data_IF_684871785077
#
_entry.id   IF_684871785077
#
_cell.length_a   1.000
_cell.length_b   1.000
_cell.length_c   1.000
_cell.angle_alpha   90.00
_cell.angle_beta   90.00
_cell.angle_gamma   90.00
#
_symmetry.space_group_name_H-M   'P 1'
#
loop_
_entity.id
_entity.type
_entity.pdbx_description
1 polymer ?
#
# COMPACT_ATOMS: atom_id res chain seq x y z
N UNK A 1 9.26 -10.00 26.01
CA UNK A 1 10.31 -8.90 25.36
C UNK A 1 11.37 -9.10 24.08
N UNK A 2 12.12 -10.45 24.70
CA UNK A 2 13.05 -10.99 23.88
C UNK A 2 12.82 -11.19 22.64
N UNK A 3 11.55 -11.99 22.32
CA UNK A 3 10.91 -12.55 21.34
C UNK A 3 10.45 -11.69 20.30
N UNK A 4 9.93 -10.73 20.68
CA UNK A 4 9.40 -9.46 19.77
C UNK A 4 11.10 -8.56 19.48
N UNK A 5 11.81 -8.52 20.36
CA UNK A 5 13.39 -7.97 19.86
C UNK A 5 14.03 -8.52 18.19
N UNK A 6 13.68 -10.15 18.89
CA UNK A 6 14.49 -10.62 17.61
C UNK A 6 13.72 -11.05 16.74
N UNK A 7 12.31 -10.63 16.20
CA UNK A 7 11.82 -10.49 15.61
C UNK A 7 11.62 -9.61 14.58
N UNK A 8 12.22 -10.07 12.93
CA UNK A 8 12.71 -8.43 11.93
C UNK A 8 11.48 -8.06 11.92
N UNK A 9 10.22 -8.41 11.86
CA UNK A 9 8.82 -7.80 11.44
C UNK A 9 8.90 -6.45 12.31
N UNK A 10 9.55 -6.29 13.46
CA UNK A 10 9.24 -5.61 14.06
C UNK A 10 10.27 -3.91 14.09
N UNK A 11 11.54 -4.27 13.87
CA UNK A 11 12.47 -3.81 12.94
C UNK A 11 12.19 -2.78 11.48
N UNK A 12 11.61 -3.59 10.65
CA UNK A 12 11.18 -3.50 9.46
C UNK A 12 10.03 -2.64 9.46
N UNK A 13 9.36 -2.69 10.39
CA UNK A 13 8.06 -1.95 10.60
C UNK A 13 8.08 -0.14 11.58
N UNK A 14 8.84 -0.62 12.20
CA UNK A 14 9.68 0.73 12.51
C UNK A 14 10.34 1.46 11.97
N UNK A 15 11.10 1.13 11.19
CA UNK A 15 12.21 1.48 10.01
C UNK A 15 11.03 2.40 8.84
N UNK A 16 10.14 1.39 8.20
CA UNK A 16 8.60 1.79 7.39
C UNK A 16 8.13 3.32 8.33
N UNK A 17 7.61 3.03 9.41
CA UNK A 17 6.90 4.31 10.44
C UNK A 17 8.39 5.74 10.22
N UNK A 18 9.85 5.32 10.73
CA UNK A 18 10.40 6.21 10.45
C UNK A 18 10.80 7.18 9.24
N UNK A 19 11.01 6.29 8.10
CA UNK A 19 11.28 6.68 6.92
C UNK A 19 9.76 7.54 6.64
N UNK A 20 8.49 6.83 6.27
CA UNK A 20 7.05 7.64 6.33
C UNK A 20 7.27 9.46 6.93
N UNK A 21 7.49 8.98 8.78
CA UNK A 21 7.38 10.55 9.24
C UNK A 21 8.27 11.40 8.74
N UNK A 22 9.71 10.83 8.62
CA UNK A 22 10.39 11.82 7.05
C UNK A 22 10.27 11.94 5.91
N UNK A 23 9.25 11.18 5.56
CA UNK A 23 8.88 11.72 3.84
C UNK A 23 7.65 12.81 4.50
N UNK A 24 7.13 12.65 5.51
CA UNK A 24 5.69 13.79 5.33
C UNK A 24 6.21 14.63 6.19
N UNK A 25 7.89 14.70 6.65
CA UNK A 25 8.27 16.41 7.62
C UNK A 25 9.41 17.19 6.10
N UNK A 26 10.02 16.22 5.05
CA UNK A 26 10.78 16.81 4.18
C UNK A 26 9.91 17.56 2.99
N UNK A 27 9.28 17.29 2.53
CA UNK A 27 8.29 17.66 1.64
C UNK A 27 6.87 18.37 1.03
N UNK A 28 6.00 18.93 0.65
CA UNK A 28 4.92 19.53 0.56
C UNK A 28 3.84 18.51 0.14
N UNK A 29 2.66 18.53 1.28
CA UNK A 29 1.74 17.07 0.81
C UNK A 29 0.42 17.95 1.03
N UNK A 30 -0.19 18.16 -0.11
CA UNK A 30 -1.44 18.19 -0.01
C UNK A 30 -2.29 17.35 -0.03
N UNK A 31 -3.65 17.27 0.75
CA UNK A 31 -4.70 16.79 1.29
C UNK A 31 -5.50 16.47 0.14
N UNK A 32 -5.18 17.00 -0.51
CA UNK A 32 -6.76 17.07 -2.11
C UNK A 32 -5.76 15.94 -2.91
N UNK A 33 -4.48 15.18 -2.94
CA UNK A 33 -4.04 14.20 -3.55
C UNK A 33 -4.30 12.74 -2.82
N UNK A 34 -4.81 11.65 -3.24
CA UNK A 34 -4.79 10.47 -3.35
C UNK A 34 -3.62 9.87 -2.10
N UNK A 35 -2.41 10.45 -3.14
CA UNK A 35 -1.12 9.70 -2.45
C UNK A 35 -0.95 10.13 -1.23
N UNK A 36 -1.13 11.16 -0.65
CA UNK A 36 -0.95 11.91 0.53
C UNK A 36 -2.12 10.94 1.47
N UNK A 37 -3.39 11.11 1.48
CA UNK A 37 -4.21 10.38 2.15
C UNK A 37 -3.73 9.09 2.20
N UNK A 38 -3.56 8.36 1.19
CA UNK A 38 -3.32 7.01 1.15
C UNK A 38 -1.97 6.72 1.86
N UNK A 39 -0.97 7.59 1.91
CA UNK A 39 0.48 7.41 3.08
C UNK A 39 0.34 7.79 4.13
N UNK A 40 -0.79 8.61 4.96
CA UNK A 40 -1.32 9.11 5.73
C UNK A 40 -2.20 7.99 6.40
N UNK A 41 -2.79 7.07 5.90
CA UNK A 41 -3.25 6.07 6.31
C UNK A 41 -2.28 5.01 6.44
N UNK A 42 -1.38 4.77 5.82
CA UNK A 42 -0.06 3.46 5.80
C UNK A 42 0.32 3.91 7.02
N UNK A 43 0.97 5.09 7.06
CA UNK A 43 1.43 5.44 8.44
C UNK A 43 0.45 5.33 9.47
N UNK A 44 -0.85 5.62 9.77
CA UNK A 44 -1.71 5.36 10.95
C UNK A 44 -1.51 3.90 11.29
N UNK A 45 -1.93 2.86 10.42
CA UNK A 45 -1.85 1.71 10.30
C UNK A 45 -0.51 1.28 10.69
N UNK A 46 0.59 1.63 10.44
CA UNK A 46 2.09 1.16 11.09
C UNK A 46 2.20 1.65 12.16
N UNK A 47 1.97 2.56 12.79
CA UNK A 47 1.66 3.38 13.96
C UNK A 47 1.47 2.45 15.23
N UNK A 48 -0.15 2.28 14.70
CA UNK A 48 -0.52 1.65 15.71
C UNK A 48 -0.10 0.13 15.57
N UNK A 49 0.16 -0.36 13.84
CA UNK A 49 0.64 -1.99 14.53
C UNK A 49 1.65 -1.86 15.35
N UNK A 50 3.15 -1.36 15.25
CA UNK A 50 3.93 -1.15 16.07
C UNK A 50 3.56 -0.99 17.15
N UNK A 51 2.56 -0.18 17.38
CA UNK A 51 2.30 0.36 19.07
C UNK A 51 1.68 -1.35 19.73
N UNK A 52 0.83 -1.76 18.59
CA UNK A 52 0.04 -2.95 19.31
C UNK A 52 0.73 -4.15 19.00
N UNK A 53 1.74 -4.69 18.83
CA UNK A 53 2.71 -5.21 18.21
C UNK A 53 3.42 -5.34 19.75
N UNK A 54 3.83 -4.18 20.23
CA UNK A 54 4.50 -3.99 21.57
C UNK A 54 3.67 -4.03 22.70
N UNK A 55 2.55 -3.38 22.46
CA UNK A 55 2.06 -3.82 23.97
C UNK A 55 1.26 -5.25 24.30
N UNK A 56 0.61 -6.25 23.04
CA UNK A 56 0.75 -8.06 22.54
C UNK A 56 1.97 -8.60 23.08
N UNK A 57 3.14 -8.06 22.77
CA UNK A 57 4.56 -9.21 22.98
C UNK A 57 4.45 -9.63 22.13
N UNK A 58 3.84 -9.49 20.59
CA UNK A 58 3.23 -10.44 19.23
C UNK A 58 3.92 -9.44 18.12
N UNK A 59 4.56 -10.03 17.16
CA UNK A 59 4.89 -9.97 15.67
C UNK A 59 3.89 -9.38 14.51
N UNK A 60 2.55 -9.46 14.93
CA UNK A 60 1.41 -9.44 14.60
C UNK A 60 0.93 -8.37 14.72
N UNK A 61 0.29 -8.10 13.37
CA UNK A 61 -0.70 -6.39 12.64
C UNK A 61 -1.67 -6.62 13.02
N UNK A 62 -2.55 -5.77 13.03
CA UNK A 62 -4.19 -5.62 13.21
C UNK A 62 -4.60 -5.40 12.29
N UNK A 63 -6.29 -5.82 12.09
CA UNK A 63 -6.86 -5.74 10.83
C UNK A 63 -6.03 -6.20 9.45
N UNK A 64 -6.08 -7.72 9.26
CA UNK A 64 -5.09 -8.33 8.34
C UNK A 64 -5.94 -7.72 6.88
N UNK A 65 -7.42 -7.68 6.55
CA UNK A 65 -8.24 -7.51 5.53
C UNK A 65 -7.92 -6.20 5.22
N UNK A 66 -7.36 -5.36 6.01
CA UNK A 66 -7.36 -3.77 5.81
C UNK A 66 -6.13 -3.38 5.32
N UNK A 67 -4.92 -4.02 6.01
CA UNK A 67 -3.46 -4.16 5.11
C UNK A 67 -3.18 -4.73 4.21
N UNK A 68 -4.19 -5.29 3.72
CA UNK A 68 -4.45 -5.89 1.61
C UNK A 68 -4.28 -4.80 1.18
N UNK A 69 -6.08 -3.88 1.51
CA UNK A 69 -5.87 -3.09 1.00
C UNK A 69 -5.40 -2.04 0.97
N UNK A 70 -4.35 -1.77 1.78
CA UNK A 70 -3.56 -0.89 1.91
C UNK A 70 -2.09 -1.36 0.68
N UNK A 71 -1.79 -2.29 0.96
CA UNK A 71 -0.79 -2.84 0.29
C UNK A 71 -1.24 -2.48 -1.66
N UNK A 72 -2.61 -3.09 -1.72
CA UNK A 72 -3.26 -2.59 -3.03
C UNK A 72 -2.88 -1.23 -3.49
N UNK A 73 -3.81 -0.85 -2.54
CA UNK A 73 -3.78 1.25 -3.02
C UNK A 73 -2.29 1.76 -3.17
N UNK A 74 -1.48 1.18 -2.18
CA UNK A 74 0.29 1.40 -2.66
C UNK A 74 0.82 1.46 -3.38
N UNK A 75 0.71 0.27 -4.04
CA UNK A 75 1.19 -0.56 -5.37
C UNK A 75 0.12 0.61 -6.66
N UNK A 76 -1.29 0.55 -6.35
CA UNK A 76 -1.95 1.19 -7.30
C UNK A 76 -0.90 2.44 -7.72
N UNK A 77 -0.79 3.01 -6.49
CA UNK A 77 -0.49 4.79 -6.55
C UNK A 77 1.12 4.72 -7.27
N UNK A 78 2.01 3.68 -6.65
CA UNK A 78 3.39 3.91 -7.28
C UNK A 78 3.40 3.62 -8.93
N UNK A 79 2.39 2.71 -9.19
CA UNK A 79 2.05 2.57 -10.73
C UNK A 79 1.20 3.28 -11.59
N UNK A 80 0.78 4.65 -11.39
CA UNK A 80 0.15 5.23 -11.71
C UNK A 80 1.03 6.76 -11.50
N UNK A 81 1.50 7.11 -10.45
CA UNK A 81 2.68 7.87 -10.74
C UNK A 81 3.93 8.10 -11.71
N UNK A 82 3.99 6.74 -11.39
CA UNK A 82 5.24 6.11 -12.51
C UNK A 82 5.06 6.15 -13.75
N UNK A 83 3.81 5.69 -13.92
CA UNK A 83 3.11 5.78 -15.79
C UNK A 83 2.78 6.63 -16.06
N UNK A 84 1.68 7.28 -15.06
CA UNK A 84 0.96 8.15 -15.49
C UNK A 84 1.45 9.78 -15.27
N UNK A 85 2.40 10.26 -14.26
CA UNK A 85 2.46 11.28 -13.75
C UNK A 85 3.87 11.72 -14.22
N UNK A 86 4.56 10.89 -14.16
CA UNK A 86 6.50 10.83 -14.26
C UNK A 86 6.50 9.90 -15.48
N UNK A 87 5.70 9.23 -16.40
CA UNK A 87 5.77 9.42 -17.82
C UNK A 87 7.20 8.45 -17.71
N UNK A 88 7.22 7.24 -17.31
CA UNK A 88 8.26 6.13 -16.64
C UNK A 88 9.49 6.94 -16.85
N UNK A 89 9.88 8.24 -16.16
CA UNK A 89 10.90 9.23 -15.95
C UNK A 89 11.92 8.21 -14.70
N UNK A 90 13.27 8.55 -14.65
CA UNK A 90 13.66 7.96 -13.33
C UNK A 90 13.34 8.42 -12.25
N UNK A 91 12.81 8.36 -11.11
CA UNK A 91 12.56 9.08 -9.88
C UNK A 91 13.43 9.04 -9.13
N UNK A 92 15.09 9.36 -9.36
CA UNK A 92 15.99 9.86 -8.88
C UNK A 92 16.49 10.95 -9.82
N UNK A 93 16.14 11.05 -10.64
CA UNK A 93 16.47 12.22 -11.62
C UNK A 93 16.15 13.75 -10.54
N UNK A 94 15.18 13.54 -9.85
CA UNK A 94 14.08 14.82 -9.04
C UNK A 94 14.60 14.78 -7.56
N UNK A 95 15.72 13.69 -7.22
CA UNK A 95 16.04 13.60 -5.82
C UNK A 95 17.72 14.59 -6.15
N UNK A 96 18.56 14.33 -6.97
CA UNK A 96 19.53 14.96 -7.52
C UNK A 96 19.29 16.03 -8.29
N UNK A 97 19.10 17.03 -7.72
CA UNK A 97 19.48 18.30 -8.12
C UNK A 97 20.25 19.32 -7.46
N UNK A 98 20.87 20.67 -7.95
CA UNK A 98 21.34 21.74 -7.11
C UNK A 98 20.75 21.78 -6.26
N UNK A 99 19.29 22.29 -6.48
CA UNK A 99 18.61 23.18 -5.42
C UNK A 99 18.17 22.28 -4.10
N UNK A 100 18.68 22.49 -2.60
CA UNK A 100 18.48 21.93 -1.91
C UNK A 100 17.16 21.43 -1.83
N UNK A 101 16.22 22.26 -1.49
CA UNK A 101 14.87 22.40 -1.60
C UNK A 101 14.04 21.86 -2.16
N UNK A 102 14.22 21.30 -4.10
CA UNK A 102 13.68 21.08 -4.67
C UNK A 102 14.41 19.43 -4.87
N UNK A 103 15.46 19.06 -3.85
CA UNK A 103 15.94 17.96 -3.75
C UNK A 103 15.08 17.49 -2.71
N UNK A 104 15.21 18.04 -1.39
CA UNK A 104 14.16 17.61 -0.58
C UNK A 104 12.62 17.15 -0.73
N UNK A 105 11.81 17.87 -1.89
CA UNK A 105 10.76 17.62 -2.30
C UNK A 105 10.90 16.19 -3.38
N UNK A 106 11.91 16.39 -3.62
CA UNK A 106 12.34 15.05 -4.49
C UNK A 106 12.68 13.70 -3.74
N UNK A 107 12.78 13.98 -2.77
CA UNK A 107 13.18 12.78 -1.98
C UNK A 107 11.35 12.55 -0.87
N UNK A 108 10.76 13.35 -0.73
CA UNK A 108 9.62 13.07 -0.24
C UNK A 108 8.53 12.56 -1.56
N UNK A 109 8.53 12.63 -2.89
CA UNK A 109 7.97 12.56 -3.93
C UNK A 109 8.55 10.82 -3.82
N UNK A 110 10.20 10.02 -3.88
CA UNK A 110 10.55 8.90 -4.18
C UNK A 110 10.27 8.18 -2.93
N UNK A 111 10.19 8.63 -1.63
CA UNK A 111 9.52 8.23 -0.55
C UNK A 111 7.86 7.54 -0.58
N UNK A 112 6.96 8.60 -0.81
CA UNK A 112 5.73 8.47 -1.29
C UNK A 112 4.86 7.52 -2.39
N UNK A 113 6.10 7.59 -3.35
CA UNK A 113 5.30 7.19 -4.74
C UNK A 113 6.70 5.45 -4.98
N UNK A 114 7.10 5.47 -4.02
CA UNK A 114 8.00 4.54 -4.20
C UNK A 114 8.54 3.66 -3.02
N UNK A 115 9.21 4.11 -2.51
CA UNK A 115 9.61 3.75 -1.00
C UNK A 115 8.35 3.32 -0.13
N UNK A 116 7.68 3.58 0.58
CA UNK A 116 6.44 2.97 1.08
C UNK A 116 5.40 1.89 0.33
N UNK A 117 5.28 2.14 -0.85
CA UNK A 117 4.88 1.22 -1.89
C UNK A 117 5.55 0.01 -1.80
N UNK A 118 6.82 0.01 -2.16
CA UNK A 118 7.88 -1.33 -2.29
C UNK A 118 7.72 -1.65 -0.76
N UNK A 119 7.91 -1.18 0.16
CA UNK A 119 8.17 -0.93 1.44
C UNK A 119 6.96 -2.23 2.42
N UNK A 120 5.95 -1.70 1.94
CA UNK A 120 4.40 -2.17 2.40
C UNK A 120 4.41 -3.53 1.68
N UNK A 121 4.48 -3.46 0.50
CA UNK A 121 4.60 -4.87 -0.46
C UNK A 121 5.50 -5.70 -0.17
N UNK A 122 6.73 -6.10 0.05
CA UNK A 122 8.00 -6.50 0.97
C UNK A 122 7.13 -6.76 1.91
N UNK A 123 6.76 -5.79 3.50
CA UNK A 123 5.75 -6.50 4.31
C UNK A 123 4.65 -7.85 4.07
N UNK A 124 3.92 -7.43 2.79
CA UNK A 124 2.91 -8.42 2.57
C UNK A 124 3.27 -9.42 1.82
N UNK A 125 4.22 -9.62 1.31
CA UNK A 125 4.98 -10.89 0.55
C UNK A 125 5.84 -11.37 1.33
N UNK A 126 6.48 -11.03 2.77
CA UNK A 126 7.64 -11.83 3.00
C UNK A 126 6.62 -11.87 4.88
N UNK A 127 5.75 -11.14 5.13
CA UNK A 127 5.23 -11.37 6.43
C UNK A 127 3.53 -11.53 6.27
N UNK A 128 2.91 -11.52 5.28
CA UNK A 128 1.24 -11.70 5.05
C UNK A 128 0.97 -12.44 5.78
N UNK A 129 -0.58 -12.28 6.06
CA UNK A 129 -1.24 -12.16 7.10
C UNK A 129 -1.98 -13.72 7.03
N UNK A 130 -1.36 -14.78 5.62
CA UNK A 130 -1.57 -15.86 5.51
C UNK A 130 -3.03 -16.70 5.82
N UNK A 131 -3.79 -16.20 4.83
CA UNK A 131 -4.65 -17.18 4.81
C UNK A 131 -6.37 -15.68 4.76
N UNK A 132 -5.86 -15.37 5.91
CA UNK A 132 -6.80 -14.33 6.40
C UNK A 132 -7.68 -13.37 5.57
N UNK A 133 -7.32 -12.93 4.10
CA UNK A 133 -7.46 -12.26 3.33
C UNK A 133 -8.63 -13.32 2.54
N UNK A 134 -9.59 -13.21 1.96
CA UNK A 134 -10.81 -13.47 0.98
C UNK A 134 -10.84 -12.89 0.00
N UNK A 135 -11.29 -13.80 -1.38
CA UNK A 135 -11.48 -13.20 -2.30
C UNK A 135 -12.80 -12.38 -2.63
N UNK A 136 -13.64 -12.29 -1.70
CA UNK A 136 -14.64 -11.43 -1.34
C UNK A 136 -14.15 -9.98 -0.90
N UNK A 137 -12.98 -9.81 -0.51
CA UNK A 137 -12.41 -8.37 -0.41
C UNK A 137 -12.20 -8.09 -1.60
N UNK A 138 -11.81 -8.25 -2.49
CA UNK A 138 -11.55 -7.38 -3.67
C UNK A 138 -12.50 -6.58 -4.03
N UNK A 139 -13.85 -7.18 -3.55
CA UNK A 139 -14.66 -6.00 -4.16
C UNK A 139 -15.30 -4.66 -3.08
N UNK A 140 -14.50 -4.81 -2.23
CA UNK A 140 -14.37 -3.77 -1.37
C UNK A 140 -13.22 -2.75 -1.77
N UNK A 141 -11.99 -3.43 -1.37
CA UNK A 141 -10.78 -2.74 -1.98
C UNK A 141 -10.71 -1.09 -2.78
N UNK A 142 -11.61 -1.54 -3.94
CA UNK A 142 -12.17 -0.40 -4.93
C UNK A 142 -12.60 0.73 -4.34
N UNK A 143 -13.92 0.46 -3.41
CA UNK A 143 -14.45 1.54 -2.44
C UNK A 143 -13.80 2.79 -2.07
N UNK A 144 -12.71 2.67 -1.57
CA UNK A 144 -12.00 4.18 -1.24
C UNK A 144 -11.28 4.78 -2.25
N UNK A 145 -10.26 3.92 -3.32
CA UNK A 145 -10.26 5.53 -4.58
C UNK A 145 -11.34 5.58 -5.77
N UNK A 146 -12.27 4.84 -5.24
CA UNK A 146 -13.97 5.20 -6.24
C UNK A 146 -14.52 6.53 -5.30
N UNK A 147 -14.09 6.19 -4.33
CA UNK A 147 -14.88 7.25 -3.64
C UNK A 147 -13.86 8.57 -2.99
N UNK A 148 -12.76 8.80 -3.19
CA UNK A 148 -11.61 9.23 -3.32
C UNK A 148 -12.18 10.12 -5.24
N UNK A 149 -12.18 9.54 -6.19
CA UNK A 149 -12.41 9.59 -7.31
C UNK A 149 -13.64 10.72 -7.51
N UNK A 150 -14.45 10.01 -7.16
CA UNK A 150 -15.97 10.76 -7.04
C UNK A 150 -16.06 12.27 -6.41
N UNK A 151 -15.47 11.87 -4.70
CA UNK A 151 -15.22 13.12 -4.38
C UNK A 151 -14.26 14.24 -4.71
N UNK A 152 -13.40 13.70 -5.55
CA UNK A 152 -12.35 14.95 -6.49
C UNK A 152 -13.23 15.41 -7.56
N UNK A 153 -14.38 15.03 -8.34
CA UNK A 153 -14.89 15.34 -9.51
C UNK A 153 -16.18 16.49 -8.49
N UNK A 154 -16.81 16.08 -7.57
CA UNK A 154 -17.58 16.24 -6.93
C UNK A 154 -17.44 18.11 -6.56
N UNK A 155 -15.98 17.73 -5.99
CA UNK A 155 -15.46 19.18 -5.42
C UNK A 155 -15.24 19.80 -6.61
N UNK A 156 -14.23 19.29 -7.90
CA UNK A 156 -14.06 20.09 -9.27
C UNK A 156 -15.35 20.72 -9.47
N UNK A 157 -16.85 20.19 -9.37
CA UNK A 157 -17.80 20.97 -10.14
C UNK A 157 -18.67 22.10 -9.08
N UNK A 158 -18.30 21.52 -8.06
CA UNK A 158 -19.28 22.75 -7.05
C UNK A 158 -18.20 23.75 -6.54
N UNK A 159 -16.86 23.65 -6.29
CA UNK A 159 -15.82 24.57 -6.06
C UNK A 159 -15.02 25.08 -6.93
N UNK A 160 -15.29 25.46 -8.07
CA UNK A 160 -14.61 25.51 -9.48
C UNK A 160 -13.65 26.87 -9.49
N UNK A 161 -13.65 27.40 -8.05
CA UNK A 161 -12.73 28.65 -7.39
C UNK A 161 -11.60 28.02 -6.90
N UNK A 162 -11.63 26.77 -6.85
CA UNK A 162 -10.45 26.51 -5.64
C UNK A 162 -9.33 25.96 -6.55
N UNK A 163 -8.12 26.47 -5.97
CA UNK A 163 -6.71 26.78 -6.58
C UNK A 163 -6.45 24.40 -6.40
N UNK A 164 -6.30 24.20 -7.17
CA UNK A 164 -6.21 22.50 -7.92
C UNK A 164 -7.52 21.87 -7.92
N UNK A 165 -7.87 22.54 -8.48
CA UNK A 165 -9.97 21.83 -8.16
C UNK A 165 -9.64 20.14 -8.86
N UNK A 166 -9.17 19.97 -10.08
CA UNK A 166 -8.48 18.48 -10.05
C UNK A 166 -7.33 18.50 -10.04
N UNK A 167 -6.64 17.71 -9.21
CA UNK A 167 -5.16 17.56 -8.57
C UNK A 167 -4.63 16.32 -10.09
N UNK A 168 -5.46 15.47 -10.71
CA UNK A 168 -4.69 14.96 -11.53
C UNK A 168 -5.41 15.33 -12.90
N UNK A 169 -3.72 15.47 -14.33
CA UNK A 169 -4.17 15.50 -14.94
C UNK A 169 -4.98 14.69 -16.44
N UNK A 170 -4.92 13.54 -15.73
CA UNK A 170 -5.77 12.41 -16.09
C UNK A 170 -7.21 12.44 -16.26
N UNK A 171 -7.29 13.29 -14.91
CA UNK A 171 -8.98 13.31 -14.03
C UNK A 171 -9.70 14.43 -15.01
N UNK A 172 -9.12 15.49 -15.69
CA UNK A 172 -9.55 17.06 -16.22
C UNK A 172 -10.60 16.75 -17.55
N UNK A 173 -11.30 17.26 -17.48
CA UNK A 173 -12.93 17.37 -17.98
C UNK A 173 -12.03 17.79 -19.77
N UNK A 174 -12.90 16.83 -20.84
CA UNK A 174 -12.49 18.17 -22.13
C UNK A 174 -13.41 18.84 -21.99
N UNK A 175 -13.58 20.18 -21.71
CA UNK A 175 -14.81 21.52 -21.64
C UNK A 175 -15.34 20.30 -20.48
N UNK A 176 -17.17 20.52 -20.38
CA UNK A 176 -17.84 19.80 -19.85
C UNK A 176 -17.95 18.43 -19.49
N UNK A 177 -17.23 17.66 -20.14
CA UNK A 177 -17.28 16.17 -20.08
C UNK A 177 -16.77 15.19 -18.83
N UNK A 178 -17.45 15.54 -18.02
CA UNK A 178 -17.09 15.00 -16.62
C UNK A 178 -17.65 13.32 -16.88
N UNK A 179 -18.59 13.29 -17.72
CA UNK A 179 -19.11 11.98 -17.97
C UNK A 179 -17.83 10.72 -18.66
N UNK A 180 -17.19 11.21 -19.26
CA UNK A 180 -15.91 10.61 -19.91
C UNK A 180 -14.85 10.53 -18.81
N UNK A 181 -14.70 11.08 -18.00
CA UNK A 181 -14.11 11.42 -16.86
C UNK A 181 -14.56 10.13 -15.88
N UNK A 182 -15.49 9.97 -16.03
CA UNK A 182 -15.90 8.90 -14.56
C UNK A 182 -15.66 7.66 -15.50
N UNK A 183 -15.79 7.66 -16.96
CA UNK A 183 -15.74 6.24 -17.75
C UNK A 183 -14.08 6.19 -17.37
N UNK A 184 -13.10 7.09 -17.85
CA UNK A 184 -11.92 6.50 -17.83
C UNK A 184 -11.28 6.38 -16.22
N UNK A 185 -12.61 6.30 -14.94
CA UNK A 185 -11.88 5.26 -14.13
C UNK A 185 -11.82 4.08 -13.94
N UNK A 186 -13.08 4.02 -15.27
CA UNK A 186 -13.28 1.78 -15.03
C UNK A 186 -12.10 1.31 -15.36
N UNK A 187 -10.85 1.65 -16.29
CA UNK A 187 -9.49 0.94 -16.38
C UNK A 187 -8.97 1.09 -15.06
N UNK A 188 -8.61 2.14 -14.06
CA UNK A 188 -8.04 2.11 -12.78
C UNK A 188 -8.87 1.28 -11.77
N UNK A 189 -10.18 1.28 -11.71
CA UNK A 189 -10.90 0.02 -10.70
C UNK A 189 -10.56 -1.29 -11.34
N UNK A 190 -10.42 -1.56 -12.40
CA UNK A 190 -10.07 -2.85 -12.47
C UNK A 190 -8.63 -2.89 -12.63
N UNK A 191 -7.59 -2.17 -12.52
CA UNK A 191 -5.89 -2.23 -11.99
C UNK A 191 -6.09 -2.74 -10.58
N UNK A 192 -6.91 -1.87 -9.68
CA UNK A 192 -6.79 -2.18 -8.01
C UNK A 192 -7.58 -3.44 -7.90
N UNK A 193 -7.96 -3.99 -8.71
CA UNK A 193 -8.51 -5.12 -8.70
C UNK A 193 -7.92 -6.16 -8.76
N UNK A 194 -7.08 -5.96 -9.94
CA UNK A 194 -6.26 -6.84 -10.58
C UNK A 194 -4.79 -7.04 -9.92
N UNK A 195 -4.72 -6.04 -9.65
CA UNK A 195 -3.13 -6.06 -7.79
C UNK A 195 -3.88 -6.77 -6.71
N UNK A 196 -4.89 -6.31 -6.57
CA UNK A 196 -5.26 -6.96 -5.06
C UNK A 196 -6.13 -8.59 -5.05
N UNK A 197 -6.06 -8.83 -6.38
CA UNK A 197 -6.21 -10.49 -7.04
C UNK A 197 -4.74 -10.78 -6.55
N UNK A 198 -4.28 -10.72 -7.26
CA UNK A 198 -2.16 -11.15 -7.09
C UNK A 198 -2.31 -11.24 -6.03
N UNK A 199 -2.13 -10.22 -5.23
CA UNK A 199 -1.76 -10.17 -3.99
C UNK A 199 -2.38 -11.50 -3.13
N UNK A 200 -3.61 -11.19 -3.32
CA UNK A 200 -4.43 -12.70 -2.23
C UNK A 200 -3.87 -14.00 -3.16
N UNK A 201 -4.21 -14.20 -4.05
CA UNK A 201 -3.35 -15.31 -4.97
C UNK A 201 -2.16 -15.38 -4.46
N UNK A 202 -0.98 -14.59 -4.36
CA UNK A 202 0.34 -15.14 -3.25
C UNK A 202 -0.17 -15.21 -2.21
N UNK A 203 -0.59 -14.78 -1.52
CA UNK A 203 -0.98 -15.05 -0.07
C UNK A 203 -1.49 -16.61 0.20
N UNK A 204 -2.12 -16.72 -0.25
CA UNK A 204 -3.26 -18.48 -0.69
C UNK A 204 -2.13 -19.63 -1.16
N UNK A 205 -1.52 -19.11 -1.90
CA UNK A 205 -0.50 -20.23 -2.28
C UNK A 205 0.58 -20.57 -1.54
N UNK A 206 1.30 -19.52 -0.80
CA UNK A 206 2.07 -19.28 0.01
C UNK A 206 1.66 -20.05 1.28
N UNK A 207 0.23 -19.99 1.73
CA UNK A 207 -0.78 -20.50 2.96
C UNK A 207 -0.99 -22.42 2.55
N UNK A 208 -0.84 -22.30 0.88
CA UNK A 208 -1.40 -23.71 1.02
C UNK A 208 0.19 -24.62 1.36
N UNK A 209 1.17 -23.79 0.50
CA UNK A 209 2.57 -24.80 0.58
C UNK A 209 3.46 -24.88 2.26
N UNK A 210 2.96 -23.97 2.70
CA UNK A 210 2.93 -24.05 4.09
C UNK A 210 2.01 -25.06 4.80
N UNK A 211 1.13 -25.55 4.64
CA UNK A 211 0.33 -26.59 5.16
C UNK A 211 0.45 -27.84 4.47
N UNK A 212 1.22 -27.82 3.49
CA UNK A 212 1.49 -29.26 3.17
C UNK A 212 2.91 -29.93 3.80
N UNK A 213 3.82 -28.63 3.62
CA UNK A 213 5.36 -28.78 4.51
C UNK A 213 5.10 -29.69 6.05
N UNK A 214 4.13 -28.66 6.77
CA UNK A 214 3.07 -28.96 8.06
C UNK A 214 2.95 -30.91 8.01
N UNK A 215 2.30 -30.80 6.99
CA UNK A 215 1.37 -32.26 6.96
C UNK A 215 2.23 -33.28 6.82
N UNK A 216 3.29 -33.13 6.07
CA UNK A 216 4.33 -34.15 5.26
C UNK A 216 5.10 -34.44 6.72
N UNK A 217 5.78 -33.01 7.68
CA UNK A 217 6.55 -33.45 9.05
C UNK A 217 5.62 -34.05 9.92
N UNK A 218 4.76 -34.04 10.10
CA UNK A 218 3.89 -34.53 11.14
C UNK A 218 3.43 -36.13 10.85
N UNK A 219 3.36 -36.56 8.93
CA UNK A 219 3.09 -37.64 9.16
C UNK A 219 4.59 -38.88 9.12
N UNK A 220 5.70 -37.70 8.80
CA UNK A 220 6.90 -38.33 8.79
C UNK A 220 7.54 -38.75 10.76
N UNK A 221 7.13 -37.58 11.81
CA UNK A 221 7.10 -37.51 13.22
C UNK A 221 6.30 -39.15 13.32
N UNK A 222 4.93 -39.48 12.89
CA UNK A 222 3.68 -40.20 13.26
C UNK A 222 4.85 -41.97 12.89
N UNK A 223 4.95 -41.68 11.69
CA UNK A 223 5.76 -43.27 11.24
C UNK A 223 7.24 -43.42 12.09
N UNK A 224 7.97 -42.36 12.45
CA UNK A 224 9.10 -42.58 13.56
C UNK A 224 8.47 -43.05 14.97
N UNK A 225 7.28 -41.87 15.27
CA UNK A 225 7.20 -43.18 16.73
C UNK A 225 6.50 -44.45 16.52
N UNK A 226 5.78 -44.82 15.92
CA UNK A 226 5.95 -46.02 14.98
C UNK A 226 7.00 -47.19 15.23
N UNK A 227 7.85 -46.65 14.50
CA UNK A 227 9.10 -47.84 14.48
C UNK A 227 9.61 -47.35 15.75
N UNK A 228 9.74 -46.81 16.63
CA UNK A 228 10.67 -46.95 18.01
C UNK A 228 9.62 -47.97 18.86
N UNK A 229 11.02 -49.06 19.21
CA UNK A 229 10.66 -49.89 20.22
C UNK A 229 10.27 -49.83 21.58
#
# INVERSE_FOLDING_TARGET
>A
MRRLLAAPQFWFRGLLVAISVFGFMVGSHSVSYLTTITNAILLGYLVVGVWTMWVRRSPDLPAPRLRGAIATWMVFIALIAHSMLAHWANPFDEVFVPDPAESLQGIALLIAHYVMPAGILIDWLAFGPRGKTTWGDLLWWPLFPVAYGVLTILRAIWFPAVTNRVPYPFMQPNGDDWFGVVVSLLPMMLAVMAIGAALIGWDRAVALVAAGAQSAEREAGRVADRLSP
#
